data_IF_932195603486
#
_entry.id   IF_932195603486
#
_cell.length_a   1.000
_cell.length_b   1.000
_cell.length_c   1.000
_cell.angle_alpha   90.00
_cell.angle_beta   90.00
_cell.angle_gamma   90.00
#
_symmetry.space_group_name_H-M   'P 1'
#
loop_
_entity.id
_entity.type
_entity.pdbx_description
1 polymer ?
#
# COMPACT_ATOMS: atom_id res chain seq x y z
N UNK A 1 12.59 8.07 2.46
CA UNK A 1 12.64 6.72 1.21
C UNK A 1 12.88 7.08 -0.10
N UNK A 2 13.18 6.63 -0.64
CA UNK A 2 13.36 6.62 -2.38
C UNK A 2 12.30 5.68 -3.48
N UNK A 3 11.80 6.08 -4.21
CA UNK A 3 11.09 5.42 -5.21
C UNK A 3 11.60 5.77 -6.10
N UNK A 4 12.22 5.07 -7.24
CA UNK A 4 13.02 4.95 -8.56
C UNK A 4 13.99 6.21 -8.26
N UNK A 5 14.57 6.34 -7.30
CA UNK A 5 15.69 7.22 -6.95
C UNK A 5 15.15 8.95 -6.50
N UNK A 6 13.56 8.69 -7.10
CA UNK A 6 13.03 9.94 -6.39
C UNK A 6 13.07 10.43 -4.37
N UNK A 7 13.29 11.19 -3.62
CA UNK A 7 13.37 11.58 -2.86
C UNK A 7 11.69 12.02 -2.18
N UNK A 8 11.21 10.62 -1.94
CA UNK A 8 10.09 10.82 -1.32
C UNK A 8 9.96 11.35 0.50
N UNK A 9 9.34 12.33 0.68
CA UNK A 9 8.84 13.05 2.13
C UNK A 9 7.54 12.91 1.94
N UNK A 10 6.91 12.23 3.29
CA UNK A 10 5.53 12.09 3.28
C UNK A 10 4.96 12.06 4.67
N UNK A 11 4.09 12.77 5.13
CA UNK A 11 3.31 12.96 6.88
C UNK A 11 2.46 11.85 6.48
N UNK A 12 1.65 10.78 7.37
CA UNK A 12 0.58 10.30 7.68
C UNK A 12 0.15 10.55 8.98
N UNK A 13 -1.10 10.27 9.33
CA UNK A 13 -1.95 10.21 10.10
C UNK A 13 -2.89 9.04 10.02
N UNK A 14 -2.98 8.84 11.52
CA UNK A 14 -4.24 7.09 11.21
C UNK A 14 -5.53 8.23 10.55
N UNK A 15 -6.36 8.09 10.27
CA UNK A 15 -7.68 8.15 9.73
C UNK A 15 -8.66 7.39 10.73
N UNK A 16 -8.74 6.27 10.66
CA UNK A 16 -9.54 5.61 11.54
C UNK A 16 -8.40 4.49 11.83
N UNK A 17 -9.22 3.41 12.91
CA UNK A 17 -8.75 2.68 14.21
C UNK A 17 -9.61 2.06 14.79
N UNK A 18 -9.79 1.10 14.68
CA UNK A 18 -10.80 0.02 15.11
C UNK A 18 -9.83 -1.35 15.76
N UNK A 19 -9.40 -1.36 17.01
CA UNK A 19 -8.52 -2.30 17.72
C UNK A 19 -8.82 -3.78 17.18
N UNK A 20 -8.42 -4.70 16.40
CA UNK A 20 -8.18 -5.77 16.08
C UNK A 20 -8.95 -6.32 14.97
N UNK A 21 -9.59 -5.11 14.31
CA UNK A 21 -10.16 -5.17 13.10
C UNK A 21 -9.69 -4.57 11.68
N UNK A 22 -9.84 -2.90 12.12
CA UNK A 22 -9.06 -1.98 10.56
C UNK A 22 -8.37 -1.43 11.68
N UNK A 23 -7.29 -0.89 10.33
CA UNK A 23 -6.68 0.62 10.68
C UNK A 23 -6.44 1.04 9.04
N UNK A 24 -6.63 2.20 9.38
CA UNK A 24 -6.63 3.25 7.60
C UNK A 24 -5.59 4.50 8.25
N UNK A 25 -4.29 4.24 7.26
CA UNK A 25 -3.55 5.37 7.51
C UNK A 25 -3.55 6.32 6.37
N UNK A 26 -3.64 7.61 6.29
CA UNK A 26 -3.55 8.51 5.02
C UNK A 26 -2.40 9.10 4.76
N UNK A 27 -1.52 9.56 3.97
CA UNK A 27 -0.29 10.48 3.81
C UNK A 27 -0.70 11.32 2.46
N UNK A 28 -1.00 12.52 3.51
CA UNK A 28 -1.01 14.02 3.20
C UNK A 28 -0.30 14.42 2.22
N UNK A 29 1.18 14.68 2.45
CA UNK A 29 1.80 14.71 1.68
C UNK A 29 2.93 14.19 0.50
N UNK A 30 3.71 14.79 -0.08
CA UNK A 30 4.53 13.79 -1.18
C UNK A 30 3.21 12.84 -2.50
N UNK A 31 3.57 11.85 -1.52
CA UNK A 31 2.32 10.66 -2.54
C UNK A 31 1.08 10.69 -1.81
N UNK A 32 -0.40 10.87 -2.25
CA UNK A 32 -1.14 10.87 -1.96
C UNK A 32 -1.51 9.07 -1.72
N UNK A 33 -1.52 8.62 -0.42
CA UNK A 33 -2.18 7.14 -0.41
C UNK A 33 -2.88 6.96 0.50
N UNK A 34 -3.80 5.51 0.51
CA UNK A 34 -4.53 5.60 1.70
C UNK A 34 -3.66 3.49 2.06
N UNK A 35 -3.34 3.34 3.27
CA UNK A 35 -3.31 2.11 3.62
C UNK A 35 -4.35 1.68 4.55
N UNK A 36 -5.09 0.79 4.31
CA UNK A 36 -6.07 -0.14 5.01
C UNK A 36 -5.56 -1.10 5.35
N UNK A 37 -5.28 -1.63 6.51
CA UNK A 37 -4.81 -3.51 6.93
C UNK A 37 -6.79 -3.57 7.55
N UNK A 38 -6.07 -4.49 7.41
CA UNK A 38 -8.08 -5.41 7.91
C UNK A 38 -7.57 -6.29 8.58
N UNK A 39 -8.17 -7.19 9.50
CA UNK A 39 -7.49 -8.23 10.47
C UNK A 39 -8.57 -8.58 10.83
N UNK A 40 -8.89 -10.19 10.41
CA UNK A 40 -10.20 -10.70 10.53
C UNK A 40 -9.24 -12.25 11.01
N UNK A 41 -10.12 -12.70 11.91
CA UNK A 41 -9.82 -14.48 12.60
C UNK A 41 -10.58 -15.03 11.60
N UNK A 42 -9.43 -16.29 11.29
CA UNK A 42 -9.78 -17.46 10.30
C UNK A 42 -9.17 -18.39 11.16
N UNK A 43 -9.72 -19.75 11.02
CA UNK A 43 -9.55 -21.04 11.64
C UNK A 43 -8.36 -20.63 12.81
N UNK A 44 -8.18 -20.10 13.64
CA UNK A 44 -7.31 -20.01 14.78
C UNK A 44 -6.13 -19.58 14.62
N UNK A 45 -5.90 -18.68 13.23
CA UNK A 45 -4.89 -17.25 12.95
C UNK A 45 -5.81 -16.38 12.45
N UNK A 46 -4.76 -14.96 12.67
CA UNK A 46 -5.18 -13.74 12.05
C UNK A 46 -4.69 -13.83 10.42
N UNK A 47 -5.80 -13.67 9.80
CA UNK A 47 -5.41 -12.91 8.21
C UNK A 47 -5.42 -11.43 8.04
N UNK A 48 -4.39 -10.85 7.84
CA UNK A 48 -4.10 -9.78 7.74
C UNK A 48 -3.98 -9.52 5.79
N UNK A 49 -5.27 -8.46 5.75
CA UNK A 49 -5.36 -7.69 4.46
C UNK A 49 -4.53 -6.52 4.52
N UNK A 50 -4.09 -6.25 3.70
CA UNK A 50 -3.31 -4.70 3.11
C UNK A 50 -3.91 -4.32 1.80
N UNK A 51 -4.40 -3.41 1.86
CA UNK A 51 -4.72 -2.67 0.85
C UNK A 51 -4.33 -1.41 0.66
N UNK A 52 -3.61 -0.80 -0.21
CA UNK A 52 -3.30 -0.08 -0.97
C UNK A 52 -3.48 1.35 -1.78
N UNK A 53 -4.06 2.18 -1.65
CA UNK A 53 -4.60 2.93 -2.67
C UNK A 53 -3.68 4.32 -2.62
N UNK A 54 -3.22 4.40 -4.50
CA UNK A 54 -2.65 5.36 -4.30
C UNK A 54 -2.70 6.28 -5.81
N UNK A 55 -2.39 7.47 -5.80
CA UNK A 55 -2.07 8.40 -6.57
C UNK A 55 -0.36 8.55 -7.64
N UNK A 56 -0.28 7.96 -8.19
CA UNK A 56 0.99 8.27 -8.55
C UNK A 56 0.90 9.82 -9.38
N UNK A 57 1.98 10.51 -9.33
CA UNK A 57 1.56 11.66 -9.81
C UNK A 57 2.27 11.67 -11.43
N UNK A 58 1.51 12.73 -12.47
CA UNK A 58 2.37 12.66 -13.84
C UNK A 58 3.60 12.64 -13.91
N UNK A 59 4.47 13.03 -13.03
CA UNK A 59 6.08 13.55 -13.15
C UNK A 59 6.74 12.63 -13.10
N UNK A 60 5.91 11.21 -12.48
CA UNK A 60 6.78 9.81 -12.57
C UNK A 60 6.47 9.11 -13.88
N UNK A 61 5.55 9.62 -14.42
CA UNK A 61 5.96 8.74 -15.72
C UNK A 61 6.70 9.41 -16.85
N UNK A 62 7.65 10.19 -16.65
CA UNK A 62 8.52 11.10 -17.59
C UNK A 62 9.45 9.84 -17.83
N UNK A 63 9.86 8.90 -18.94
CA UNK A 63 10.27 7.58 -19.31
C UNK A 63 9.87 6.45 -18.78
N UNK A 64 8.99 6.41 -18.25
CA UNK A 64 8.39 4.91 -16.90
C UNK A 64 7.27 4.81 -17.63
N UNK A 65 6.58 3.72 -18.08
CA UNK A 65 4.94 3.34 -17.99
C UNK A 65 4.50 2.95 -17.35
N UNK A 66 3.43 3.53 -16.93
CA UNK A 66 2.38 2.88 -15.98
C UNK A 66 2.69 1.29 -15.10
N UNK A 67 2.32 0.58 -16.22
CA UNK A 67 2.45 -0.98 -15.96
C UNK A 67 4.25 -1.18 -15.54
N UNK A 68 5.14 -0.40 -15.36
CA UNK A 68 6.53 -0.58 -14.52
C UNK A 68 5.84 -0.36 -13.06
N UNK A 69 5.39 1.24 -13.83
CA UNK A 69 5.17 1.54 -11.85
C UNK A 69 4.41 0.62 -10.93
N UNK A 70 3.53 0.07 -11.59
CA UNK A 70 2.55 -0.82 -11.22
C UNK A 70 3.45 -1.95 -10.68
N UNK A 71 4.29 -2.38 -11.36
CA UNK A 71 5.20 -3.76 -11.41
C UNK A 71 5.83 -4.16 -10.52
N UNK A 72 6.52 -2.67 -10.24
CA UNK A 72 7.22 -2.40 -9.27
C UNK A 72 6.83 -2.42 -7.72
N UNK A 73 6.03 -1.36 -7.66
CA UNK A 73 5.17 -1.47 -6.16
C UNK A 73 4.42 -2.80 -6.21
N UNK A 74 3.91 -3.54 -6.82
CA UNK A 74 3.69 -4.75 -6.44
C UNK A 74 4.17 -5.67 -6.11
N UNK A 75 5.62 -5.50 -6.45
CA UNK A 75 6.68 -6.22 -6.00
C UNK A 75 6.81 -5.85 -4.60
N UNK A 76 7.28 -4.54 -4.41
CA UNK A 76 7.67 -3.94 -3.57
C UNK A 76 6.82 -3.98 -1.77
N UNK A 77 5.21 -4.22 -2.45
CA UNK A 77 4.33 -4.40 -1.55
C UNK A 77 4.11 -6.12 -1.16
N UNK A 78 4.78 -6.69 -2.47
CA UNK A 78 4.65 -8.18 -1.69
C UNK A 78 6.14 -8.74 -0.97
N UNK A 79 7.72 -7.34 -0.94
CA UNK A 79 8.34 -8.02 -0.03
C UNK A 79 8.07 -7.42 1.13
N UNK A 80 7.43 -6.01 1.11
CA UNK A 80 7.22 -5.81 2.32
C UNK A 80 5.97 -6.41 2.98
N UNK A 81 4.87 -7.28 2.50
CA UNK A 81 4.00 -8.30 3.42
C UNK A 81 4.97 -9.20 3.28
N UNK A 82 5.51 -9.61 2.53
CA UNK A 82 6.75 -10.82 2.76
C UNK A 82 7.36 -10.61 4.15
N UNK A 83 7.82 -9.53 4.67
CA UNK A 83 8.96 -8.91 5.31
C UNK A 83 7.85 -8.78 6.57
N UNK A 84 6.59 -8.60 6.66
CA UNK A 84 5.34 -8.20 7.30
C UNK A 84 5.65 -9.89 7.98
N UNK A 85 5.08 -10.68 7.11
CA UNK A 85 4.47 -12.03 6.95
C UNK A 85 6.33 -12.26 7.73
N UNK A 86 7.33 -12.67 7.17
CA UNK A 86 8.32 -12.87 8.33
C UNK A 86 8.45 -12.49 9.93
N UNK A 87 8.56 -11.52 9.52
CA UNK A 87 8.13 -10.85 11.34
C UNK A 87 7.35 -10.65 12.15
N UNK A 88 5.78 -10.96 11.74
CA UNK A 88 5.21 -11.33 11.72
C UNK A 88 4.82 -13.02 12.26
N UNK A 89 5.09 -13.76 11.20
CA UNK A 89 5.45 -14.89 10.71
C UNK A 89 6.22 -16.28 11.82
N UNK A 90 7.19 -15.60 12.34
CA UNK A 90 6.36 -15.40 13.93
C UNK A 90 5.12 -15.32 14.16
N UNK A 91 3.98 -16.16 12.82
CA UNK A 91 2.86 -15.74 12.50
C UNK A 91 1.95 -14.48 11.62
N UNK A 92 1.95 -14.74 10.24
CA UNK A 92 0.58 -14.35 8.95
C UNK A 92 1.01 -13.84 7.67
N UNK A 93 0.55 -13.99 6.54
CA UNK A 93 0.52 -14.01 4.85
C UNK A 93 -0.07 -12.57 4.19
N UNK A 94 -0.23 -12.18 3.14
CA UNK A 94 -1.32 -11.11 2.72
C UNK A 94 -1.34 -11.17 1.06
N UNK A 95 -2.07 -10.30 0.70
CA UNK A 95 -3.08 -10.67 -0.56
C UNK A 95 -3.38 -9.13 -1.41
N UNK A 96 -2.82 -8.69 -2.01
CA UNK A 96 -3.28 -7.29 -2.84
C UNK A 96 -4.29 -7.14 -3.68
N UNK A 97 -4.69 -5.94 -4.14
CA UNK A 97 -5.86 -5.63 -4.94
C UNK A 97 -5.44 -3.73 -5.12
N UNK A 98 -5.22 -3.48 -6.75
CA UNK A 98 -4.76 -2.59 -7.31
C UNK A 98 -6.82 -2.32 -7.79
N UNK A 99 -7.00 -0.56 -7.63
CA UNK A 99 -7.89 -0.04 -8.34
C UNK A 99 -7.46 1.21 -8.76
N UNK A 100 -7.25 1.04 -10.26
CA UNK A 100 -7.29 2.19 -11.27
C UNK A 100 -8.25 2.77 -11.14
N UNK A 101 -7.95 4.56 -10.77
CA UNK A 101 -9.37 5.00 -11.46
C UNK A 101 -9.10 5.79 -12.31
N UNK A 102 -10.01 5.53 -13.29
CA UNK A 102 -10.27 6.05 -14.61
C UNK A 102 -10.66 7.60 -15.04
N UNK A 103 -9.61 8.10 -14.89
CA UNK A 103 -10.22 9.49 -15.20
C UNK A 103 -11.01 9.74 -16.41
N UNK A 104 -12.05 10.43 -15.94
CA UNK A 104 -13.76 11.05 -16.46
C UNK A 104 -12.84 11.80 -17.37
N UNK A 105 -13.58 12.05 -18.78
CA UNK A 105 -12.88 13.23 -19.88
C UNK A 105 -13.91 13.99 -19.31
N UNK A 106 -13.58 15.57 -19.20
CA UNK A 106 -14.30 16.64 -19.12
C UNK A 106 -15.36 17.08 -20.49
#
# INVERSE_FOLDING_TARGET
YKIMGLPLKGEAFVAEHSQNQRRVERTTSGFLNMWTWTFKRKAGRTMLKLTVEYTVPVSVFDGVSEKLVKMQNEREADLASANIKTRMEDYTQASIYTKTLKKEPF
#
